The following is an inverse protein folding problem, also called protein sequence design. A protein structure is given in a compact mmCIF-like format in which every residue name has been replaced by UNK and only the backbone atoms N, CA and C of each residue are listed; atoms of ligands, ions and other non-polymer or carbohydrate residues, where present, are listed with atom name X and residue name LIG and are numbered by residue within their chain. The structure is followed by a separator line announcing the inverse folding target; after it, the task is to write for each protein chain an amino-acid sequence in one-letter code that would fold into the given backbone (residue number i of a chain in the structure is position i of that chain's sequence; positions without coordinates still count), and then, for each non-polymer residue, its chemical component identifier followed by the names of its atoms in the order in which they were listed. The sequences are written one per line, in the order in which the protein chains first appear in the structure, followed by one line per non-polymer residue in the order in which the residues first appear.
data_IF_918084679548
#
_entry.id   IF_918084679548
#
_cell.length_a   1.000
_cell.length_b   1.000
_cell.length_c   1.000
_cell.angle_alpha   90.00
_cell.angle_beta   90.00
_cell.angle_gamma   90.00
#
_symmetry.space_group_name_H-M   'P 1'
#
loop_
_entity.id
_entity.type
_entity.pdbx_description
1 polymer ?
#
# COMPACT_ATOMS: atom_id res chain seq x y z
N UNK A 1 13.39 -6.79 12.18
CA UNK A 1 11.91 -6.96 12.42
C UNK A 1 11.26 -6.12 11.29
N UNK A 2 10.01 -6.45 10.91
CA UNK A 2 9.27 -5.57 10.11
C UNK A 2 8.05 -5.30 10.29
N UNK A 3 7.57 -3.63 11.28
CA UNK A 3 6.47 -3.39 11.57
C UNK A 3 5.57 -3.08 10.84
N UNK A 4 4.74 -3.73 10.66
CA UNK A 4 2.90 -3.46 9.82
C UNK A 4 1.69 -3.66 9.99
N UNK A 5 0.77 -2.08 10.05
CA UNK A 5 -0.13 -1.93 10.18
C UNK A 5 -0.93 -1.08 9.44
N UNK A 6 -2.05 -1.18 9.14
CA UNK A 6 -3.08 -1.01 7.97
C UNK A 6 -3.88 0.72 9.05
N UNK A 7 -3.84 0.04 10.44
CA UNK A 7 -4.40 1.16 11.45
C UNK A 7 -3.26 1.69 11.88
N UNK A 8 -3.26 3.28 11.53
CA UNK A 8 -2.37 3.99 12.45
C UNK A 8 -1.79 4.24 13.76
N UNK A 9 -2.99 3.52 14.71
CA UNK A 9 -2.67 3.82 16.17
C UNK A 9 -2.41 2.40 16.30
N UNK A 10 -2.44 1.49 15.78
CA UNK A 10 -2.50 0.08 15.76
C UNK A 10 -0.31 -0.11 15.76
N UNK A 11 -0.11 0.50 14.79
CA UNK A 11 1.10 0.65 14.23
C UNK A 11 2.01 1.19 15.07
N UNK A 12 1.54 2.68 15.44
CA UNK A 12 1.99 3.05 16.91
C UNK A 12 2.26 2.89 17.97
N UNK A 13 1.49 1.94 18.36
CA UNK A 13 0.85 0.87 19.06
C UNK A 13 2.13 -0.12 19.70
N UNK A 14 2.56 -0.52 18.31
CA UNK A 14 3.44 -1.57 18.09
C UNK A 14 4.92 -1.50 18.28
N UNK A 15 5.04 -0.34 17.64
CA UNK A 15 6.58 0.61 17.80
C UNK A 15 6.45 0.79 19.43
N UNK A 16 5.72 1.33 19.90
CA UNK A 16 5.92 2.22 21.23
C UNK A 16 6.02 0.02 22.29
N UNK A 17 5.37 -0.98 21.87
CA UNK A 17 5.41 -2.04 22.76
C UNK A 17 6.98 -2.52 22.46
N UNK A 18 7.39 -2.33 21.01
CA UNK A 18 8.78 -3.08 20.66
C UNK A 18 9.74 -1.99 21.50
N UNK A 19 9.93 -0.94 22.00
CA UNK A 19 10.56 0.08 22.96
C UNK A 19 10.64 -0.57 24.25
N UNK A 20 9.22 -0.84 24.68
CA UNK A 20 8.98 -1.36 25.59
C UNK A 20 9.58 -2.85 26.43
N UNK A 21 10.03 -3.68 24.95
CA UNK A 21 10.40 -5.24 25.21
C UNK A 21 11.78 -4.54 25.32
N UNK A 22 12.82 -3.91 24.40
CA UNK A 22 14.10 -3.35 24.89
C UNK A 22 14.00 -3.38 26.27
N UNK A 23 13.30 -2.35 26.55
CA UNK A 23 13.79 -1.30 28.38
C UNK A 23 13.80 -3.22 29.66
N UNK A 24 12.67 -3.66 28.71
CA UNK A 24 12.67 -4.91 30.12
C UNK A 24 13.37 -5.53 29.42
N UNK A 25 14.08 -6.32 28.34
CA UNK A 25 15.65 -7.29 28.67
C UNK A 25 17.13 -6.39 29.04
N UNK A 26 16.77 -4.79 29.27
CA UNK A 26 17.85 -4.35 29.48
C UNK A 26 18.19 -4.16 31.41
N UNK A 27 16.65 -4.15 31.84
CA UNK A 27 16.30 -4.38 33.47
C UNK A 27 16.47 -5.22 33.67
N UNK A 28 16.39 -6.46 32.96
CA UNK A 28 16.39 -7.97 33.14
C UNK A 28 17.66 -8.49 33.21
N UNK A 29 18.60 -8.02 32.14
CA UNK A 29 19.62 -8.50 31.98
C UNK A 29 20.75 -7.68 31.74
N UNK A 30 21.03 -6.48 32.07
CA UNK A 30 21.79 -5.79 32.10
C UNK A 30 21.64 -4.43 31.18
N UNK A 31 21.74 -3.29 31.55
CA UNK A 31 21.88 -2.18 29.83
C UNK A 31 22.79 -2.36 28.95
N UNK A 32 22.36 -2.28 27.79
CA UNK A 32 22.59 -2.30 26.95
C UNK A 32 23.19 -3.51 26.07
N UNK A 33 22.24 -4.58 26.86
CA UNK A 33 21.96 -6.34 26.09
C UNK A 33 20.49 -6.06 24.99
N UNK A 34 20.00 -5.05 24.50
CA UNK A 34 19.35 -5.11 23.59
C UNK A 34 19.33 -3.16 23.12
N UNK A 35 19.62 -3.51 21.94
CA UNK A 35 19.29 -1.71 21.57
C UNK A 35 18.56 -2.19 20.40
N UNK A 36 17.66 -1.02 19.97
CA UNK A 36 16.96 -0.81 18.97
C UNK A 36 16.78 0.61 18.22
N UNK A 37 16.51 0.58 17.12
CA UNK A 37 17.05 1.53 16.13
C UNK A 37 15.48 1.44 15.03
N UNK A 38 14.40 2.10 15.07
CA UNK A 38 13.30 2.50 14.30
C UNK A 38 13.15 3.24 13.67
N UNK A 39 13.29 3.05 11.99
CA UNK A 39 13.05 3.46 11.08
C UNK A 39 11.82 3.43 10.35
N UNK A 40 11.25 4.66 10.09
CA UNK A 40 9.28 4.99 9.01
C UNK A 40 9.99 4.78 7.72
N UNK A 41 9.66 3.98 6.74
CA UNK A 41 9.90 3.98 5.40
C UNK A 41 8.68 4.11 4.36
N UNK A 42 7.45 3.91 4.85
CA UNK A 42 6.32 4.75 4.41
C UNK A 42 4.81 4.03 5.56
N UNK A 43 3.86 4.99 4.85
CA UNK A 43 2.88 5.12 5.92
C UNK A 43 1.58 4.38 4.72
N UNK A 44 0.27 4.31 5.44
CA UNK A 44 -0.83 4.11 4.92
C UNK A 44 -1.14 4.81 4.27
N UNK A 45 -1.31 5.13 2.53
CA UNK A 45 -1.42 6.48 1.54
C UNK A 45 -3.47 6.49 1.61
N UNK A 46 -3.72 5.74 2.02
CA UNK A 46 -5.47 6.14 2.63
C UNK A 46 -5.71 7.14 3.23
N UNK A 47 -4.96 7.91 4.23
CA UNK A 47 -5.40 9.01 4.73
C UNK A 47 -4.81 10.12 3.56
N UNK A 48 -4.41 10.18 2.42
CA UNK A 48 -3.86 10.65 1.45
C UNK A 48 -4.82 10.78 0.64
N UNK A 49 -5.50 9.46 -0.10
CA UNK A 49 -6.52 9.00 -0.74
C UNK A 49 -7.65 9.48 -0.52
N UNK A 50 -8.17 9.66 0.76
CA UNK A 50 -9.76 9.63 1.31
C UNK A 50 -9.76 10.75 0.78
N UNK A 51 -9.36 11.82 1.32
CA UNK A 51 -10.17 13.35 0.96
C UNK A 51 -10.54 13.20 -1.33
N UNK A 52 -9.84 12.39 -1.54
CA UNK A 52 -9.54 12.71 -2.92
C UNK A 52 -10.40 11.26 -3.57
N UNK A 53 -10.98 10.72 -2.79
CA UNK A 53 -11.89 9.27 -3.25
C UNK A 53 -12.21 9.22 -4.83
N UNK A 54 -12.81 10.33 -5.32
CA UNK A 54 -13.56 10.57 -6.64
C UNK A 54 -12.38 9.77 -7.35
N UNK A 55 -10.84 9.94 -7.30
CA UNK A 55 -10.08 9.47 -8.34
C UNK A 55 -10.03 7.44 -7.97
N UNK A 56 -10.36 6.94 -7.03
CA UNK A 56 -10.61 5.52 -6.73
C UNK A 56 -12.00 5.19 -7.44
N UNK A 57 -12.91 6.05 -7.19
CA UNK A 57 -14.55 5.98 -7.66
C UNK A 57 -14.42 5.69 -9.17
N UNK A 58 -13.38 6.77 -9.96
CA UNK A 58 -13.56 6.51 -11.58
C UNK A 58 -12.49 5.68 -12.27
N UNK A 59 -11.59 5.21 -11.28
CA UNK A 59 -10.80 3.99 -11.54
C UNK A 59 -11.79 2.63 -11.86
N UNK A 60 -12.43 2.68 -10.58
CA UNK A 60 -13.60 1.53 -10.04
C UNK A 60 -14.68 1.19 -11.61
N UNK A 61 -15.06 2.62 -11.61
CA UNK A 61 -16.14 2.73 -13.33
C UNK A 61 -15.84 1.81 -14.46
N UNK A 62 -14.07 2.83 -14.68
CA UNK A 62 -13.52 2.30 -15.77
C UNK A 62 -13.10 0.91 -15.84
N UNK A 63 -12.60 -0.07 -14.53
CA UNK A 63 -12.91 -1.12 -14.66
C UNK A 63 -14.41 -1.89 -14.76
N UNK A 64 -15.28 -1.08 -14.41
CA UNK A 64 -16.79 -2.22 -14.90
C UNK A 64 -16.78 -2.00 -16.57
N UNK A 65 -16.65 -0.81 -17.28
CA UNK A 65 -16.45 -0.81 -18.35
C UNK A 65 -16.09 -1.39 -18.91
N UNK A 66 -14.89 -2.22 -18.54
CA UNK A 66 -14.28 -3.32 -19.37
C UNK A 66 -15.02 -4.68 -18.50
N UNK A 67 -15.69 -4.32 -18.14
CA UNK A 67 -16.28 -5.79 -17.38
C UNK A 67 -15.40 -6.64 -16.38
N UNK A 68 -14.65 -5.84 -15.79
CA UNK A 68 -13.78 -5.94 -14.64
C UNK A 68 -14.81 -5.48 -13.23
N UNK A 69 -15.07 -6.61 -12.59
CA UNK A 69 -15.49 -5.82 -11.08
C UNK A 69 -14.17 -5.15 -9.95
N UNK A 70 -14.17 -4.12 -10.13
CA UNK A 70 -13.28 -3.88 -8.63
C UNK A 70 -13.72 -3.99 -7.42
N UNK A 71 -12.17 -4.44 -6.76
CA UNK A 71 -11.88 -4.73 -5.62
C UNK A 71 -10.83 -4.05 -4.63
N UNK A 72 -11.77 -3.02 -4.08
CA UNK A 72 -10.66 -2.00 -3.53
C UNK A 72 -10.49 -2.85 -2.03
N UNK A 73 -9.35 -2.69 -1.92
CA UNK A 73 -8.41 -3.06 -0.40
C UNK A 73 -7.23 -2.61 0.18
N UNK A 74 -6.41 -2.66 1.10
CA UNK A 74 -5.24 -2.25 1.50
C UNK A 74 -4.20 -2.59 0.63
N UNK A 75 -3.18 -2.14 0.39
CA UNK A 75 -1.90 -2.95 -0.08
C UNK A 75 -1.27 -3.36 0.82
N UNK A 76 -0.46 -4.30 0.97
CA UNK A 76 0.14 -5.24 2.51
C UNK A 76 1.62 -4.18 2.23
N UNK A 77 2.37 -4.28 0.82
CA UNK A 77 3.55 -3.19 0.79
C UNK A 77 3.85 -1.91 0.76
N UNK A 78 4.97 -1.35 0.83
CA UNK A 78 5.23 -0.10 0.65
C UNK A 78 5.03 0.14 -1.31
N UNK A 79 4.56 0.62 -1.66
CA UNK A 79 4.57 1.56 -3.18
C UNK A 79 5.04 2.90 -3.30
N UNK A 80 5.36 3.28 -5.09
CA UNK A 80 5.87 4.28 -5.22
C UNK A 80 4.33 5.25 -4.95
N UNK A 81 2.99 4.75 -4.93
CA UNK A 81 2.36 5.94 -4.54
C UNK A 81 1.88 5.93 -3.67
N UNK A 82 2.41 5.08 -2.51
CA UNK A 82 2.53 5.50 -1.10
C UNK A 82 3.15 6.62 -0.92
N UNK A 83 4.30 6.89 -1.75
CA UNK A 83 5.48 7.42 -1.61
C UNK A 83 4.53 8.96 -1.84
N UNK A 84 4.52 9.23 -3.38
CA UNK A 84 3.81 10.04 -3.80
C UNK A 84 2.84 10.63 -3.46
N UNK A 85 1.99 9.97 -2.99
CA UNK A 85 0.83 10.68 -2.17
C UNK A 85 1.24 11.21 -0.38
N UNK A 86 2.33 11.08 0.12
CA UNK A 86 2.79 11.54 1.02
C UNK A 86 3.47 12.80 0.46
N UNK A 87 4.29 13.40 -0.69
CA UNK A 87 5.00 14.13 -1.12
C UNK A 87 3.84 14.85 -2.13
N UNK A 88 2.28 14.84 -2.00
CA UNK A 88 1.08 15.48 -1.74
C UNK A 88 0.65 15.13 -3.37
N UNK A 89 0.86 14.22 -3.66
CA UNK A 89 0.39 13.32 -4.77
C UNK A 89 -0.59 12.12 -4.59
N UNK A 90 -1.86 12.28 -4.31
CA UNK A 90 -2.45 11.16 -3.70
C UNK A 90 -2.66 10.22 -5.35
N UNK A 91 -1.86 9.11 -4.84
CA UNK A 91 -1.09 8.02 -6.29
C UNK A 91 -2.06 6.83 -5.92
N UNK A 92 -3.17 6.07 -5.58
CA UNK A 92 -3.78 5.22 -5.44
C UNK A 92 -3.25 4.10 -6.66
N UNK A 93 -3.18 3.07 -6.37
CA UNK A 93 -2.58 1.68 -7.24
C UNK A 93 -3.64 1.18 -8.24
N UNK A 94 -3.68 0.82 -9.21
CA UNK A 94 -4.38 0.07 -10.07
C UNK A 94 -3.59 -1.19 -10.05
N UNK A 95 -4.31 -2.32 -10.53
CA UNK A 95 -4.00 -3.78 -10.71
C UNK A 95 -3.25 -3.48 -12.05
N UNK A 96 -2.15 -4.24 -11.77
CA UNK A 96 -1.34 -4.68 -13.21
C UNK A 96 -1.82 -6.27 -13.86
N UNK A 97 -2.38 -6.94 -12.79
CA UNK A 97 -2.82 -8.33 -13.37
C UNK A 97 -1.99 -9.66 -13.38
N UNK A 98 -0.63 -9.27 -12.32
CA UNK A 98 0.37 -10.33 -12.51
C UNK A 98 -0.01 -11.57 -11.22
N UNK A 99 0.40 -12.34 -11.54
CA UNK A 99 0.39 -13.67 -10.19
C UNK A 99 1.98 -14.10 -9.42
N UNK A 100 1.89 -14.41 -8.33
CA UNK A 100 2.97 -14.98 -7.91
C UNK A 100 4.23 -14.10 -7.73
N UNK A 101 4.16 -12.70 -7.61
CA UNK A 101 4.86 -11.38 -7.10
C UNK A 101 5.78 -11.95 -6.44
N UNK A 102 7.00 -11.61 -6.55
CA UNK A 102 8.59 -12.35 -5.86
C UNK A 102 8.97 -13.69 -6.01
N UNK A 103 8.10 -14.50 -6.39
CA UNK A 103 8.53 -15.90 -6.38
C UNK A 103 8.69 -16.03 -7.87
N UNK A 104 9.35 -17.29 -7.78
CA UNK A 104 10.43 -17.92 -8.82
C UNK A 104 9.30 -17.97 -10.45
N UNK A 105 7.90 -18.01 -10.19
CA UNK A 105 7.21 -18.38 -10.86
C UNK A 105 6.10 -17.28 -10.88
N UNK A 106 6.80 -16.63 -11.26
CA UNK A 106 5.77 -15.16 -11.51
C UNK A 106 5.61 -14.97 -13.03
N UNK A 107 4.28 -14.54 -12.87
CA UNK A 107 4.04 -14.22 -14.56
C UNK A 107 2.81 -13.61 -14.61
N UNK A 108 2.54 -12.78 -15.82
CA UNK A 108 1.58 -11.79 -16.39
C UNK A 108 0.83 -12.70 -17.56
N UNK A 109 -0.34 -12.96 -17.28
CA UNK A 109 -1.32 -13.23 -18.68
C UNK A 109 -1.05 -12.16 -19.28
N UNK A 110 -1.36 -12.42 -21.06
CA UNK A 110 -1.76 -11.58 -21.82
C UNK A 110 -2.74 -10.51 -21.49
N UNK A 111 -3.61 -11.58 -21.40
CA UNK A 111 -5.27 -11.12 -21.35
C UNK A 111 -5.54 -9.86 -19.51
N UNK A 112 -4.80 -10.25 -19.37
CA UNK A 112 -4.98 -9.14 -18.31
C UNK A 112 -4.35 -8.00 -18.25
N UNK A 113 -2.71 -7.94 -18.96
CA UNK A 113 -2.23 -6.91 -19.92
C UNK A 113 -3.03 -5.87 -20.44
N UNK A 114 -4.28 -7.02 -21.15
CA UNK A 114 -4.55 -6.18 -22.03
C UNK A 114 -5.66 -5.34 -21.24
N UNK A 115 -6.51 -6.22 -20.41
CA UNK A 115 -7.09 -5.58 -19.74
C UNK A 115 -6.90 -4.51 -18.73
N UNK A 116 -5.61 -4.32 -18.12
CA UNK A 116 -5.14 -3.15 -17.51
C UNK A 116 -4.68 -2.10 -18.25
N UNK A 117 -4.28 -2.09 -19.52
CA UNK A 117 -4.13 -0.88 -20.60
C UNK A 117 -5.61 -0.95 -20.94
N UNK A 118 -6.40 -1.50 -21.09
CA UNK A 118 -8.07 -0.69 -21.58
C UNK A 118 -8.55 -0.34 -20.01
N UNK A 119 -8.30 -0.70 -18.74
CA UNK A 119 -8.72 0.28 -18.27
C UNK A 119 -7.96 1.63 -17.42
N UNK A 120 -6.25 1.48 -18.23
CA UNK A 120 -5.60 3.08 -18.08
C UNK A 120 -6.35 4.02 -19.30
N UNK A 121 -6.89 3.77 -20.57
CA UNK A 121 -7.60 4.22 -21.50
C UNK A 121 -8.54 4.48 -21.13
N UNK A 122 -9.56 3.75 -20.52
CA UNK A 122 -10.97 4.28 -19.93
C UNK A 122 -10.70 5.61 -19.31
N UNK A 123 -10.20 5.39 -18.18
CA UNK A 123 -9.42 7.01 -16.82
C UNK A 123 -9.26 7.58 -17.44
N UNK A 124 -8.42 7.70 -18.63
CA UNK A 124 -8.19 8.92 -19.00
C UNK A 124 -9.55 9.82 -19.87
N UNK A 125 -10.38 8.82 -20.54
CA UNK A 125 -11.05 9.18 -21.02
C UNK A 125 -11.72 9.45 -20.72
N UNK A 126 -11.95 8.88 -19.32
CA UNK A 126 -13.39 9.59 -18.52
C UNK A 126 -13.02 10.80 -17.48
N UNK A 127 -11.84 11.27 -17.49
CA UNK A 127 -11.45 12.38 -17.33
C UNK A 127 -11.01 13.53 -18.41
N UNK A 128 -11.41 13.57 -19.22
CA UNK A 128 -11.38 14.09 -20.42
C UNK A 128 -12.86 14.71 -20.84
N UNK A 129 -13.75 14.09 -19.93
CA UNK A 129 -14.96 14.56 -20.29
C UNK A 129 -15.72 15.89 -19.38
#
# INVERSE_FOLDING_TARGET
YIIRDHDHKQFLFTKKHMQELVEKINTTYGPGTATIELKDQYYNMREKVEPVMHIVDGAAEAMKEVGITPIIKPIRGGTDGSQLSFKGLPCPNIFAGGHNFHGRFEYLPIQSMEKATQVIIHIIKNLAK
#
